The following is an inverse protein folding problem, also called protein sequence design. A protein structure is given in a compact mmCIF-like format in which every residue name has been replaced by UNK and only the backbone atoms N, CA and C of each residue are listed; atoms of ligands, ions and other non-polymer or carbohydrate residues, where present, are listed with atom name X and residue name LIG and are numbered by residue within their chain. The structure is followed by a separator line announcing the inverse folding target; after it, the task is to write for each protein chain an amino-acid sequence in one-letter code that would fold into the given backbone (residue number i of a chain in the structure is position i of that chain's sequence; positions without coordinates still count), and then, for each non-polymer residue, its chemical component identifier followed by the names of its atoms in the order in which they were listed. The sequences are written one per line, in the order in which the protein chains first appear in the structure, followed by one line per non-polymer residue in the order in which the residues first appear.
data_IF_528644482497
#
_entry.id   IF_528644482497
#
_cell.length_a   1.000
_cell.length_b   1.000
_cell.length_c   1.000
_cell.angle_alpha   90.00
_cell.angle_beta   90.00
_cell.angle_gamma   90.00
#
_symmetry.space_group_name_H-M   'P 1'
#
loop_
_entity.id
_entity.type
_entity.pdbx_description
1 polymer ?
#
# COMPACT_ATOMS: atom_id res chain seq x y z
N UNK A 1 -4.01 -9.96 13.55
CA UNK A 1 -5.10 -8.84 14.66
C UNK A 1 -5.91 -9.74 15.19
N UNK A 2 -6.17 -9.67 16.84
CA UNK A 2 -6.98 -10.12 17.55
C UNK A 2 -8.00 -9.02 18.02
N UNK A 3 -8.77 -8.50 17.21
CA UNK A 3 -9.54 -7.74 17.71
C UNK A 3 -10.67 -8.27 18.91
N UNK A 4 -11.21 -9.45 18.34
CA UNK A 4 -12.01 -10.59 19.05
C UNK A 4 -11.67 -11.14 20.15
N UNK A 5 -12.35 -10.78 21.64
CA UNK A 5 -11.73 -11.70 22.64
C UNK A 5 -12.79 -12.57 23.06
N UNK A 6 -13.00 -13.39 24.34
CA UNK A 6 -14.13 -14.33 24.57
C UNK A 6 -13.58 -14.12 25.82
N UNK A 7 -14.54 -13.39 26.75
CA UNK A 7 -14.57 -13.34 28.37
C UNK A 7 -15.95 -14.31 28.45
N UNK A 8 -16.62 -13.60 29.90
CA UNK A 8 -17.94 -13.70 29.96
C UNK A 8 -19.40 -13.49 28.90
N UNK A 9 -18.32 -12.52 28.20
CA UNK A 9 -19.34 -11.93 26.95
C UNK A 9 -18.69 -11.92 26.07
N UNK A 10 -18.50 -11.51 24.54
CA UNK A 10 -17.66 -11.42 23.70
C UNK A 10 -17.16 -10.11 23.63
N UNK A 11 -15.91 -9.35 23.47
CA UNK A 11 -15.91 -8.26 23.10
C UNK A 11 -15.07 -7.85 21.86
N UNK A 12 -14.87 -6.71 20.74
CA UNK A 12 -14.84 -6.24 20.21
C UNK A 12 -13.68 -5.18 20.73
N UNK A 13 -12.36 -5.50 20.28
CA UNK A 13 -11.44 -4.06 20.22
C UNK A 13 -11.67 -3.10 19.80
N UNK A 14 -12.00 -2.14 19.92
CA UNK A 14 -12.77 -1.31 18.88
C UNK A 14 -11.12 -0.06 18.47
N UNK A 15 -10.00 -0.29 18.68
CA UNK A 15 -9.12 0.44 18.55
C UNK A 15 -8.09 -0.67 17.58
N UNK A 16 -8.30 -2.19 17.57
CA UNK A 16 -7.71 -3.03 16.99
C UNK A 16 -8.28 -3.38 15.94
N UNK A 17 -9.60 -3.32 16.14
CA UNK A 17 -10.28 -3.67 14.85
C UNK A 17 -10.48 -2.69 13.58
N UNK A 18 -10.41 -3.44 12.22
CA UNK A 18 -9.61 -2.62 10.82
C UNK A 18 -10.73 -2.56 10.10
N UNK A 19 -12.27 -2.86 10.80
CA UNK A 19 -13.42 -2.91 10.09
C UNK A 19 -13.25 -3.60 8.65
N UNK A 20 -12.93 -4.82 8.68
CA UNK A 20 -12.88 -5.36 7.22
C UNK A 20 -14.08 -6.50 7.10
N UNK A 21 -15.15 -6.69 7.98
CA UNK A 21 -16.06 -6.83 7.50
C UNK A 21 -16.15 -8.60 7.72
N UNK A 22 -15.28 -8.89 8.22
CA UNK A 22 -15.03 -11.04 7.66
C UNK A 22 -15.87 -11.77 8.89
N UNK A 23 -16.44 -10.64 10.00
CA UNK A 23 -17.32 -10.92 11.02
C UNK A 23 -18.54 -11.65 10.56
N UNK A 24 -18.89 -10.63 9.51
CA UNK A 24 -20.30 -10.92 9.22
C UNK A 24 -20.38 -11.31 8.26
N UNK A 25 -19.25 -11.04 7.12
CA UNK A 25 -19.38 -12.00 5.93
C UNK A 25 -19.52 -13.62 6.30
N UNK A 26 -18.33 -14.00 7.65
CA UNK A 26 -18.81 -15.18 7.85
C UNK A 26 -19.02 -16.13 8.47
N UNK A 27 -20.69 -15.25 8.81
CA UNK A 27 -21.97 -15.71 9.28
C UNK A 27 -21.46 -16.59 10.66
N UNK A 28 -20.40 -16.49 11.41
CA UNK A 28 -20.63 -17.76 12.17
C UNK A 28 -20.79 -17.40 13.82
N UNK A 29 -21.49 -16.11 14.17
CA UNK A 29 -22.49 -16.07 15.47
C UNK A 29 -23.94 -16.73 15.39
N UNK A 30 -23.95 -17.84 16.31
CA UNK A 30 -25.48 -18.42 16.22
C UNK A 30 -26.53 -17.90 16.17
N UNK A 31 -26.14 -16.66 17.43
CA UNK A 31 -27.37 -15.92 17.42
C UNK A 31 -27.36 -14.18 16.86
N UNK A 32 -26.68 -14.11 15.66
CA UNK A 32 -26.85 -12.96 14.91
C UNK A 32 -26.31 -11.57 15.90
N UNK A 33 -25.12 -11.90 16.31
CA UNK A 33 -25.25 -10.91 17.80
C UNK A 33 -24.57 -9.67 16.98
N UNK A 34 -24.02 -9.82 15.53
CA UNK A 34 -23.10 -8.71 15.17
C UNK A 34 -23.66 -7.38 14.70
N UNK A 35 -23.92 -6.21 14.81
CA UNK A 35 -24.24 -5.20 14.29
C UNK A 35 -23.56 -4.39 13.51
N UNK A 36 -23.95 -3.77 12.11
CA UNK A 36 -23.25 -3.29 11.12
C UNK A 36 -23.26 -1.77 11.49
N UNK A 37 -22.43 -1.45 12.02
CA UNK A 37 -22.61 -0.32 12.56
C UNK A 37 -21.78 0.92 11.51
N UNK A 38 -22.49 2.05 10.23
CA UNK A 38 -21.77 2.32 9.67
C UNK A 38 -20.65 3.65 10.03
N UNK A 39 -19.49 3.36 10.35
CA UNK A 39 -18.60 3.80 11.24
C UNK A 39 -18.50 5.55 10.42
N UNK A 40 -18.45 6.72 10.74
CA UNK A 40 -18.59 7.73 10.62
C UNK A 40 -16.23 8.47 10.12
N UNK A 41 -16.31 9.30 9.52
CA UNK A 41 -15.24 9.88 9.34
C UNK A 41 -14.37 10.30 10.87
N UNK A 42 -12.91 10.22 10.90
CA UNK A 42 -11.73 9.64 9.99
C UNK A 42 -11.91 7.96 10.51
N UNK A 43 -13.01 7.00 11.44
CA UNK A 43 -12.69 5.59 11.42
C UNK A 43 -13.62 4.95 10.07
N UNK A 44 -14.41 5.25 8.85
CA UNK A 44 -14.69 4.81 8.24
C UNK A 44 -13.48 4.82 7.14
N UNK A 45 -12.46 5.43 7.39
CA UNK A 45 -11.37 4.56 6.29
C UNK A 45 -10.45 3.46 6.75
N UNK A 46 -10.47 2.90 7.85
CA UNK A 46 -10.59 1.63 8.12
C UNK A 46 -11.06 0.16 6.71
N UNK A 47 -12.83 0.95 7.08
CA UNK A 47 -13.37 -0.04 5.86
C UNK A 47 -12.76 -0.03 4.64
N UNK A 48 -12.62 1.35 3.86
CA UNK A 48 -12.34 1.32 2.95
C UNK A 48 -10.71 0.50 2.17
N UNK A 49 -10.06 0.54 3.32
CA UNK A 49 -8.88 -0.15 3.14
C UNK A 49 -9.12 -1.36 3.54
N UNK A 50 -9.97 -2.02 3.95
CA UNK A 50 -9.67 -3.31 4.78
C UNK A 50 -10.79 -4.44 4.53
N UNK A 51 -11.68 -3.66 4.10
CA UNK A 51 -13.02 -4.39 3.54
C UNK A 51 -13.16 -4.29 2.31
N UNK A 52 -12.61 -5.48 1.51
CA UNK A 52 -12.66 -5.98 0.09
C UNK A 52 -14.10 -5.24 -1.20
N UNK A 53 -14.90 -5.16 -0.32
CA UNK A 53 -16.49 -5.15 -0.73
C UNK A 53 -16.81 -3.46 -0.61
N UNK A 54 -15.65 -2.61 -0.03
CA UNK A 54 -15.90 -1.32 -0.07
C UNK A 54 -15.00 -0.14 -1.33
N UNK A 55 -15.97 0.11 -1.93
CA UNK A 55 -15.11 1.24 -2.78
C UNK A 55 -14.29 2.53 -2.22
N UNK A 56 -13.30 2.65 -2.45
CA UNK A 56 -12.72 4.14 -2.09
C UNK A 56 -13.45 5.01 -2.80
N UNK A 57 -13.95 6.20 -2.05
CA UNK A 57 -14.72 7.41 -2.97
C UNK A 57 -14.01 8.03 -3.76
N UNK A 58 -12.61 8.31 -3.58
CA UNK A 58 -12.02 9.34 -4.52
C UNK A 58 -10.97 8.35 -5.48
N UNK A 59 -10.82 7.09 -5.82
CA UNK A 59 -10.26 6.16 -6.74
C UNK A 59 -11.45 5.29 -7.05
N UNK A 60 -12.42 5.34 -6.93
CA UNK A 60 -13.61 4.05 -6.64
C UNK A 60 -12.98 2.77 -7.19
N UNK A 61 -12.24 2.50 -6.26
CA UNK A 61 -11.24 1.56 -6.33
C UNK A 61 -12.09 0.29 -5.10
N UNK A 62 -12.00 -1.09 -5.36
CA UNK A 62 -12.28 -1.58 -4.07
C UNK A 62 -11.23 -2.10 -3.42
N UNK A 63 -11.15 -2.49 -1.65
CA UNK A 63 -10.08 -2.78 -1.18
C UNK A 63 -8.31 -1.54 -1.17
N UNK A 64 -7.64 -2.05 -0.99
CA UNK A 64 -6.39 -1.92 -1.07
C UNK A 64 -5.75 -1.26 -2.20
N UNK A 65 -6.12 -2.35 -3.60
CA UNK A 65 -5.82 -2.37 -4.58
C UNK A 65 -5.35 -1.27 -5.25
N UNK A 66 -4.60 -0.95 -6.32
CA UNK A 66 -4.64 -0.06 -7.67
C UNK A 66 -4.30 -0.40 -9.04
N UNK A 67 -4.94 -0.11 -9.75
CA UNK A 67 -4.62 -0.64 -11.01
C UNK A 67 -3.22 0.71 -11.92
N UNK A 68 -2.79 1.51 -11.07
CA UNK A 68 -1.89 2.19 -11.86
C UNK A 68 -0.43 1.36 -12.01
N UNK A 69 -0.51 0.27 -11.15
CA UNK A 69 0.83 -0.01 -11.68
C UNK A 69 0.71 -1.39 -12.41
N UNK A 70 -0.27 -2.02 -13.16
CA UNK A 70 -0.85 -2.46 -13.79
C UNK A 70 -1.26 -2.58 -15.17
N UNK A 71 -1.55 -1.30 -15.26
CA UNK A 71 -1.74 -0.43 -16.17
C UNK A 71 -0.83 0.50 -16.86
N UNK A 72 0.65 0.26 -17.60
CA UNK A 72 1.20 1.42 -17.76
C UNK A 72 0.78 1.90 -19.23
N UNK A 73 0.61 0.79 -19.87
CA UNK A 73 -0.17 1.25 -21.41
C UNK A 73 -1.10 2.11 -21.38
N UNK A 74 -1.85 2.17 -20.34
CA UNK A 74 -3.09 3.68 -19.98
C UNK A 74 -2.23 4.77 -18.86
N UNK A 75 -1.21 4.62 -18.44
CA UNK A 75 -0.82 5.69 -17.59
C UNK A 75 0.49 6.43 -17.99
N UNK A 76 1.05 5.10 -18.76
CA UNK A 76 2.83 5.97 -19.12
C UNK A 76 3.38 6.05 -18.18
N UNK A 77 3.16 5.99 -17.08
CA UNK A 77 3.94 6.04 -15.36
C UNK A 77 5.31 5.67 -15.66
N UNK A 78 5.74 3.99 -15.83
CA UNK A 78 7.00 3.55 -16.22
C UNK A 78 7.55 3.87 -17.47
N UNK A 79 8.39 4.22 -17.45
CA UNK A 79 9.16 4.83 -18.70
C UNK A 79 10.63 4.32 -19.03
N UNK A 80 11.47 3.78 -19.97
CA UNK A 80 12.90 3.68 -19.70
C UNK A 80 13.61 4.72 -18.76
N UNK A 81 14.37 3.80 -17.90
CA UNK A 81 15.62 4.60 -16.89
C UNK A 81 14.61 5.26 -15.68
N UNK A 82 13.57 4.67 -15.30
CA UNK A 82 12.64 4.84 -14.37
C UNK A 82 12.48 3.65 -13.73
N UNK A 83 12.34 3.36 -12.30
CA UNK A 83 11.25 2.03 -11.36
C UNK A 83 10.65 2.90 -10.88
N UNK A 84 9.41 2.14 -10.76
CA UNK A 84 8.12 1.95 -9.90
C UNK A 84 8.72 1.06 -8.67
N UNK A 85 7.95 1.92 -7.38
CA UNK A 85 8.38 1.00 -6.12
C UNK A 85 6.63 1.23 -5.63
N UNK A 86 6.30 -0.05 -5.23
CA UNK A 86 4.76 -0.23 -4.21
C UNK A 86 5.50 -0.63 -3.04
N UNK A 87 5.41 0.12 -1.30
CA UNK A 87 5.56 -0.18 -0.31
C UNK A 87 4.20 -0.81 0.40
N UNK A 88 3.79 -1.73 0.21
CA UNK A 88 2.60 -2.49 1.18
C UNK A 88 2.90 -2.88 2.37
N UNK A 89 1.79 -1.97 3.16
CA UNK A 89 1.94 -2.21 4.61
C UNK A 89 1.02 -3.12 4.96
N UNK A 90 1.27 -3.66 6.70
CA UNK A 90 0.24 -4.41 7.43
C UNK A 90 -0.14 -5.78 6.74
N UNK A 91 0.71 -6.63 6.10
CA UNK A 91 0.57 -7.99 5.20
C UNK A 91 1.67 -8.59 5.56
N UNK A 92 1.84 -10.35 5.76
CA UNK A 92 0.50 -10.75 6.10
C UNK A 92 0.07 -10.10 7.55
N UNK A 93 -1.52 -10.29 7.25
CA UNK A 93 -2.13 -10.35 8.98
C UNK A 93 -1.89 -9.49 10.48
N UNK A 94 -1.12 -8.22 10.13
CA UNK A 94 -0.46 -8.02 10.96
C UNK A 94 -1.18 -6.58 11.34
N UNK A 95 -1.86 -5.93 9.88
CA UNK A 95 -2.02 -4.24 9.62
C UNK A 95 -1.40 -3.47 10.05
N UNK A 96 -1.85 -2.26 9.86
CA UNK A 96 -0.93 -1.11 10.02
C UNK A 96 -1.55 -0.05 10.63
N UNK A 97 -0.96 1.28 11.07
CA UNK A 97 -1.79 2.49 11.29
C UNK A 97 -1.26 3.32 10.36
N UNK A 98 -1.80 4.47 10.10
CA UNK A 98 -1.32 5.34 8.77
C UNK A 98 -0.08 6.23 9.41
N UNK A 99 0.16 6.50 10.74
CA UNK A 99 0.98 6.96 11.15
C UNK A 99 2.98 6.13 10.76
N UNK A 100 2.30 4.73 10.51
CA UNK A 100 3.54 4.37 9.57
C UNK A 100 3.92 4.27 8.18
N UNK A 101 2.89 4.95 7.58
CA UNK A 101 2.53 5.05 6.59
C UNK A 101 2.98 6.35 6.13
N UNK A 102 2.62 7.45 6.80
CA UNK A 102 3.18 8.79 6.94
C UNK A 102 4.15 8.65 6.90
N UNK A 103 5.32 7.97 7.74
CA UNK A 103 6.59 8.30 8.01
C UNK A 103 7.20 7.88 7.03
N UNK A 104 6.85 6.90 6.00
CA UNK A 104 7.66 5.95 4.82
C UNK A 104 7.23 7.03 3.97
N UNK A 105 5.96 7.80 3.60
CA UNK A 105 5.63 8.54 2.86
C UNK A 105 6.19 9.72 2.70
N UNK A 106 6.60 10.34 3.87
CA UNK A 106 7.34 11.88 4.41
C UNK A 106 8.69 11.68 3.81
N UNK A 107 9.68 10.20 4.17
CA UNK A 107 10.95 9.79 3.85
C UNK A 107 11.19 9.98 2.25
N UNK A 108 10.18 9.17 1.63
CA UNK A 108 10.26 9.37 0.37
C UNK A 108 10.09 10.12 -0.53
N UNK A 109 9.37 11.35 0.18
CA UNK A 109 9.05 12.41 -0.27
C UNK A 109 10.43 13.53 -0.41
N UNK A 110 11.17 13.50 0.43
CA UNK A 110 12.57 14.01 0.45
C UNK A 110 13.40 13.46 -0.04
N UNK A 111 13.22 12.50 -1.06
CA UNK A 111 14.05 11.30 -1.80
C UNK A 111 13.79 12.73 -2.97
N UNK A 112 12.16 13.24 -3.38
CA UNK A 112 11.82 13.84 -4.51
C UNK A 112 11.01 12.24 -5.55
N UNK A 113 10.44 11.59 -4.70
CA UNK A 113 10.06 10.54 -5.83
C UNK A 113 8.97 11.44 -6.56
N UNK A 114 8.07 10.66 -7.29
CA UNK A 114 6.65 11.18 -7.47
C UNK A 114 5.78 9.91 -7.42
N UNK A 115 4.63 10.58 -6.23
CA UNK A 115 3.59 9.49 -6.00
C UNK A 115 2.79 9.28 -6.70
N UNK A 116 1.59 7.79 -6.93
CA UNK A 116 0.54 7.82 -8.06
C UNK A 116 -0.32 8.44 -7.41
N UNK A 117 -1.10 9.29 -8.31
CA UNK A 117 -2.02 10.19 -8.16
C UNK A 117 -3.71 8.96 -8.08
N UNK A 118 -3.47 8.41 -8.76
CA UNK A 118 -4.90 7.28 -8.53
C UNK A 118 -4.73 6.35 -7.25
N UNK A 119 -3.76 6.77 -6.79
CA UNK A 119 -3.50 5.73 -5.06
C UNK A 119 -4.55 6.50 -3.84
N UNK A 120 -5.37 5.15 -3.01
CA UNK A 120 -5.86 6.04 -1.98
C UNK A 120 -4.97 6.35 -0.78
N UNK A 121 -3.74 6.04 -0.98
CA UNK A 121 -3.06 6.66 0.33
C UNK A 121 -2.59 7.98 0.17
N UNK A 122 -2.02 8.54 -1.85
CA UNK A 122 -2.04 9.64 -2.15
C UNK A 122 -3.00 10.96 -1.87
N UNK A 123 -4.47 10.41 -2.15
CA UNK A 123 -5.54 11.15 -1.64
C UNK A 123 -5.55 11.31 -0.26
N UNK A 124 -5.06 10.60 0.86
CA UNK A 124 -5.14 10.71 2.05
C UNK A 124 -3.47 12.12 2.39
N UNK A 125 -2.85 12.40 1.84
CA UNK A 125 -2.04 13.38 1.60
C UNK A 125 -2.23 14.57 1.29
N UNK A 126 -2.07 15.57 2.62
CA UNK A 126 -2.50 16.85 2.32
C UNK A 126 -1.53 17.81 1.95
N UNK A 127 -0.17 17.34 1.42
CA UNK A 127 0.29 17.97 0.39
C UNK A 127 1.39 16.95 0.02
N UNK A 128 1.42 16.11 -1.25
CA UNK A 128 2.07 15.23 -1.98
C UNK A 128 3.33 15.44 -2.16
N UNK A 129 4.18 17.08 -1.76
CA UNK A 129 5.35 17.26 -2.12
C UNK A 129 6.04 16.85 -1.00
N UNK A 130 5.69 17.17 0.48
CA UNK A 130 6.04 16.42 1.97
C UNK A 130 5.54 15.00 2.00
N UNK A 131 4.90 14.57 1.74
CA UNK A 131 3.92 13.21 1.76
C UNK A 131 3.39 13.03 2.83
N UNK A 132 2.80 14.25 3.83
CA UNK A 132 2.31 14.39 5.03
C UNK A 132 0.98 13.97 4.64
N UNK A 133 0.62 13.00 5.27
CA UNK A 133 -0.85 12.32 5.28
C UNK A 133 -1.81 13.37 6.26
N UNK A 134 -3.05 13.33 6.34
CA UNK A 134 -3.79 13.90 7.46
C UNK A 134 -3.80 13.23 8.66
N UNK A 135 -3.56 14.25 9.53
CA UNK A 135 -3.77 13.94 11.14
C UNK A 135 -4.91 13.21 11.50
N UNK A 136 -6.30 13.46 11.22
CA UNK A 136 -6.97 12.81 11.13
C UNK A 136 -7.21 11.11 11.26
N UNK A 137 -6.41 10.93 10.68
CA UNK A 137 -6.32 9.39 10.31
C UNK A 137 -5.03 8.92 10.78
N UNK A 138 -3.88 9.27 11.00
CA UNK A 138 -2.53 8.61 11.47
C UNK A 138 -2.79 7.81 12.94
N UNK A 139 -3.89 7.53 13.32
CA UNK A 139 -4.19 6.53 14.64
C UNK A 139 -5.08 5.19 13.69
N UNK A 140 -5.90 5.31 12.45
CA UNK A 140 -6.44 4.60 12.22
C UNK A 140 -5.57 3.09 11.97
N UNK A 141 -6.24 2.62 12.03
CA UNK A 141 -5.90 0.95 11.89
C UNK A 141 -6.59 0.21 10.82
N UNK A 142 -5.43 -0.32 9.59
CA UNK A 142 -5.78 -0.80 8.47
C UNK A 142 -5.23 -1.82 8.39
N UNK A 143 -6.18 -2.97 7.41
CA UNK A 143 -5.53 -4.40 7.52
C UNK A 143 -4.21 -4.26 6.28
N UNK A 144 -4.14 -3.04 5.40
CA UNK A 144 -2.93 -2.53 4.29
C UNK A 144 -3.41 -1.56 4.07
N UNK A 145 -2.45 -1.13 3.66
CA UNK A 145 -2.03 0.24 2.50
C UNK A 145 -0.97 -0.25 2.07
N UNK A 146 -1.16 0.54 0.83
CA UNK A 146 0.11 0.71 -0.38
C UNK A 146 0.78 1.92 -0.73
N UNK A 147 1.96 2.72 -0.39
CA UNK A 147 2.34 3.99 -1.20
C UNK A 147 2.65 3.03 -2.48
N UNK A 148 2.69 3.96 -3.65
CA UNK A 148 3.01 3.27 -4.88
C UNK A 148 3.61 5.02 -5.40
N UNK A 149 4.74 4.82 -6.00
CA UNK A 149 5.74 6.14 -6.40
C UNK A 149 6.58 5.79 -7.77
N UNK A 150 7.10 6.45 -8.43
CA UNK A 150 7.45 6.14 -9.44
C UNK A 150 8.79 7.41 -9.39
N UNK A 151 10.29 6.78 -10.02
CA UNK A 151 11.23 7.89 -9.76
C UNK A 151 12.44 7.52 -10.91
N UNK A 152 13.35 8.38 -11.13
CA UNK A 152 14.49 7.87 -11.89
C UNK A 152 14.99 6.49 -11.05
N UNK A 153 16.18 5.39 -11.67
CA UNK A 153 16.24 4.29 -11.21
C UNK A 153 17.58 4.69 -10.43
N UNK A 154 18.52 5.88 -10.81
CA UNK A 154 19.59 5.87 -9.84
C UNK A 154 19.23 6.40 -8.35
N UNK A 155 18.15 6.92 -7.92
CA UNK A 155 17.57 7.25 -6.81
C UNK A 155 16.97 5.83 -6.04
N UNK A 156 17.45 4.32 -6.56
CA UNK A 156 16.35 3.39 -6.41
C UNK A 156 17.20 2.81 -4.92
N UNK A 157 18.94 2.96 -5.09
CA UNK A 157 19.77 2.43 -4.16
C UNK A 157 19.21 3.59 -2.52
N UNK A 158 19.19 4.72 -2.61
CA UNK A 158 18.55 5.83 -1.69
C UNK A 158 17.44 5.45 -1.00
N UNK A 159 16.43 4.80 -1.95
CA UNK A 159 14.96 4.77 -1.87
C UNK A 159 14.81 3.43 -0.59
N UNK A 160 16.12 2.53 -1.41
CA UNK A 160 15.63 1.30 -0.18
C UNK A 160 16.38 1.21 0.83
N UNK A 161 17.71 2.23 0.76
CA UNK A 161 18.38 2.44 2.28
C UNK A 161 17.43 2.75 2.82
N UNK A 162 17.06 4.26 2.87
CA UNK A 162 16.01 4.74 3.46
C UNK A 162 14.93 3.53 4.12
N UNK A 163 14.84 3.18 3.54
CA UNK A 163 13.32 2.11 4.00
C UNK A 163 14.07 1.10 5.04
N UNK A 164 14.84 0.56 4.24
CA UNK A 164 15.92 -0.65 5.44
C UNK A 164 16.34 0.47 6.88
N UNK A 165 16.22 1.39 6.90
CA UNK A 165 16.67 2.48 7.89
C UNK A 165 15.18 2.92 9.05
N UNK A 166 14.24 3.35 8.44
CA UNK A 166 13.03 3.39 8.86
C UNK A 166 12.12 1.78 9.14
N UNK A 167 12.34 1.04 8.85
CA UNK A 167 12.07 -0.37 9.27
C UNK A 167 11.49 -1.18 10.88
N UNK A 168 13.02 -0.95 11.04
CA UNK A 168 13.23 -0.75 13.29
C UNK A 168 12.08 0.13 13.86
N UNK A 169 11.85 1.14 12.97
CA UNK A 169 10.74 1.85 13.47
C UNK A 169 9.53 1.92 13.52
N UNK A 170 9.30 1.19 12.49
CA UNK A 170 7.92 1.13 11.82
C UNK A 170 7.19 -0.10 13.03
N UNK A 171 6.17 0.13 13.48
CA UNK A 171 5.33 -0.66 14.32
C UNK A 171 4.28 -2.23 13.37
N UNK A 172 5.07 -2.09 12.21
CA UNK A 172 4.22 -3.19 11.17
C UNK A 172 4.99 -3.55 10.28
N UNK A 173 4.70 -4.66 9.31
CA UNK A 173 5.61 -5.13 8.20
C UNK A 173 5.22 -4.35 7.46
N UNK A 174 6.47 -4.24 6.07
CA UNK A 174 6.24 -3.85 4.79
C UNK A 174 7.10 -4.78 3.92
N UNK A 175 6.16 -5.18 2.22
CA UNK A 175 6.96 -5.50 1.83
C UNK A 175 6.92 -4.62 0.21
N UNK A 176 8.18 -4.69 -0.40
CA UNK A 176 8.74 -3.96 -1.49
C UNK A 176 8.52 -4.68 -2.81
N UNK A 177 7.79 -4.07 -3.72
CA UNK A 177 7.82 -4.31 -5.10
C UNK A 177 8.25 -3.22 -5.33
N UNK A 178 9.15 -3.89 -6.80
CA UNK A 178 9.63 -3.20 -8.13
C UNK A 178 9.04 -3.38 -9.04
N UNK A 179 8.91 -2.22 -9.85
CA UNK A 179 8.35 -2.49 -11.50
C UNK A 179 9.35 -1.93 -11.99
N UNK A 180 9.99 -2.39 -13.53
CA UNK A 180 10.65 -1.70 -14.58
C UNK A 180 9.96 -1.83 -16.10
N UNK A 181 10.44 -1.17 -16.50
CA UNK A 181 9.85 -1.80 -18.17
C UNK A 181 11.16 -3.13 -18.71
N UNK A 182 10.90 -3.59 -19.22
CA UNK A 182 11.52 -4.49 -19.45
C UNK A 182 12.64 -3.55 -20.79
N UNK A 183 13.71 -4.02 -20.87
CA UNK A 183 14.73 -3.13 -22.47
C UNK A 183 14.33 -4.02 -23.33
N UNK A 184 14.92 -3.92 -24.39
CA UNK A 184 14.92 -4.07 -25.61
C UNK A 184 15.56 -5.48 -25.69
N UNK A 185 16.61 -5.72 -24.70
CA UNK A 185 17.69 -6.34 -24.71
C UNK A 185 16.98 -7.53 -23.92
N UNK A 186 15.73 -8.10 -23.12
CA UNK A 186 15.19 -8.50 -22.26
C UNK A 186 15.88 -8.15 -20.61
N UNK A 187 16.67 -7.30 -20.69
CA UNK A 187 16.95 -6.97 -19.41
C UNK A 187 16.25 -6.46 -18.50
N UNK A 188 15.81 -6.32 -16.95
CA UNK A 188 15.72 -5.50 -16.05
C UNK A 188 16.66 -4.68 -15.51
N UNK A 189 16.78 -3.34 -15.75
CA UNK A 189 17.53 -2.33 -15.02
C UNK A 189 17.30 -2.75 -13.44
N UNK A 190 16.16 -2.69 -12.20
CA UNK A 190 16.78 -3.05 -11.41
C UNK A 190 17.29 -3.71 -10.59
N UNK A 191 17.70 -4.97 -11.56
CA UNK A 191 18.42 -6.01 -11.49
C UNK A 191 19.99 -5.54 -11.09
N UNK A 192 20.52 -5.08 -11.61
CA UNK A 192 22.09 -4.23 -11.12
C UNK A 192 22.03 -3.64 -9.91
N UNK A 193 21.08 -3.06 -9.77
CA UNK A 193 20.61 -2.14 -8.40
C UNK A 193 20.77 -2.86 -7.32
N UNK A 194 19.98 -4.12 -7.44
CA UNK A 194 19.58 -5.10 -6.60
C UNK A 194 20.67 -6.17 -5.99
N UNK A 195 21.39 -6.36 -7.57
CA UNK A 195 22.88 -6.96 -7.40
C UNK A 195 23.94 -6.43 -6.62
N UNK A 196 23.46 -4.97 -6.68
CA UNK A 196 24.94 -4.27 -6.70
C UNK A 196 25.05 -3.94 -4.40
N UNK A 197 23.69 -3.77 -3.90
CA UNK A 197 22.90 -4.10 -2.73
C UNK A 197 22.82 -5.27 -1.53
N UNK A 198 23.28 -6.80 -2.64
CA UNK A 198 23.29 -7.71 -2.17
C UNK A 198 21.66 -8.14 -2.01
N UNK A 199 20.66 -7.64 -2.88
CA UNK A 199 19.53 -7.88 -2.45
C UNK A 199 18.43 -9.16 -3.43
N UNK A 200 18.35 -10.31 -3.10
CA UNK A 200 17.72 -11.38 -3.90
C UNK A 200 15.96 -11.08 -4.44
N UNK A 201 15.78 -10.45 -5.58
CA UNK A 201 14.18 -11.13 -5.79
C UNK A 201 13.89 -12.17 -5.46
N UNK A 202 12.42 -11.85 -5.37
CA UNK A 202 12.23 -13.64 -5.41
C UNK A 202 11.28 -14.16 -6.95
N UNK A 203 11.85 -15.56 -7.17
CA UNK A 203 11.84 -16.01 -7.83
C UNK A 203 10.63 -15.91 -9.33
N UNK A 204 9.37 -15.62 -8.55
CA UNK A 204 7.84 -15.70 -9.06
C UNK A 204 7.41 -14.21 -9.25
N UNK A 205 8.21 -13.33 -9.63
CA UNK A 205 8.22 -12.09 -10.18
C UNK A 205 7.24 -12.23 -11.30
N UNK A 206 6.19 -11.23 -11.37
CA UNK A 206 5.26 -11.52 -12.64
C UNK A 206 5.76 -10.45 -14.05
N UNK A 207 5.56 -11.13 -14.92
CA UNK A 207 5.70 -9.90 -16.26
C UNK A 207 4.13 -9.75 -16.56
N UNK A 208 4.09 -8.03 -17.03
CA UNK A 208 2.66 -7.81 -17.89
C UNK A 208 2.94 -7.43 -18.83
N UNK A 209 2.21 -7.85 -19.36
CA UNK A 209 1.94 -7.87 -21.01
C UNK A 209 0.98 -6.58 -21.35
N UNK A 210 0.41 -5.91 -20.55
CA UNK A 210 -1.07 -4.91 -20.80
C UNK A 210 -1.56 -5.63 -21.92
N UNK A 211 -2.05 -4.31 -22.44
CA UNK A 211 -3.12 -4.60 -22.97
C UNK A 211 -2.62 -4.68 -24.77
N UNK A 212 -1.26 -4.75 -24.64
CA UNK A 212 -0.60 -4.51 -26.38
C UNK A 212 -0.87 -3.54 -26.72
N UNK A 213 -0.99 -2.48 -25.95
CA UNK A 213 -0.88 -1.01 -26.91
C UNK A 213 -0.01 -0.14 -25.58
N UNK A 214 1.11 0.16 -25.54
CA UNK A 214 2.13 0.94 -25.21
C UNK A 214 1.94 2.40 -25.32
N UNK A 215 1.40 3.01 -24.77
CA UNK A 215 1.65 4.00 -24.44
C UNK A 215 2.92 5.35 -24.56
N UNK A 216 4.12 4.20 -23.55
CA UNK A 216 5.42 5.08 -23.48
C UNK A 216 6.17 3.98 -24.07
N UNK A 217 6.97 4.83 -25.58
CA UNK A 217 8.08 4.25 -26.38
C UNK A 217 9.39 4.12 -25.08
#
# INVERSE_FOLDING_TARGET
MKAISLGDVAVIDQDECVECGVCFRAKVCPVDAFVDEQASWPRSVRSAFSNPTVEHKETRIAGRGTEEMKTNEITGLFKSGWVGMGFEFGRPGIGSRFRDVDMVAQALARLGVTFADNNPVTKLMVDKKTGKITDEVLNEKVMSAIIECVFPIEKMKDVLRTLTELAPKLRTVVSVECINKVEPNDSLPMDKVLNEMGISRRINGKTNVGLGRPLAG
#
